data_IF_635627631120
#
_entry.id   IF_635627631120
#
_cell.length_a   1.000
_cell.length_b   1.000
_cell.length_c   1.000
_cell.angle_alpha   90.00
_cell.angle_beta   90.00
_cell.angle_gamma   90.00
#
_symmetry.space_group_name_H-M   'P 1'
#
loop_
_entity.id
_entity.type
_entity.pdbx_description
1 polymer ?
#
# COMPACT_ATOMS: atom_id res chain seq x y z
N UNK A 1 9.45 9.79 -4.47
CA UNK A 1 8.13 8.87 -3.85
C UNK A 1 7.13 9.93 -4.00
N UNK A 2 5.64 9.80 -4.70
CA UNK A 2 4.84 10.53 -4.70
C UNK A 2 3.80 9.61 -3.76
N UNK A 3 3.01 10.15 -2.83
CA UNK A 3 1.92 10.16 -1.94
C UNK A 3 0.86 10.98 -1.92
N UNK A 4 -0.09 10.08 -1.93
CA UNK A 4 -1.66 10.67 -2.00
C UNK A 4 -3.10 10.04 -1.38
N UNK A 5 -3.10 9.87 0.18
CA UNK A 5 -4.07 9.19 0.31
C UNK A 5 -4.58 9.81 1.95
N UNK A 6 -5.75 9.67 1.64
CA UNK A 6 -6.34 10.56 3.05
C UNK A 6 -6.30 9.43 4.73
N UNK A 7 -6.39 8.43 3.99
CA UNK A 7 -6.13 7.38 4.61
C UNK A 7 -4.52 7.23 5.62
N UNK A 8 -3.58 7.52 4.67
CA UNK A 8 -2.55 7.74 5.99
C UNK A 8 -2.80 8.67 6.95
N UNK A 9 -3.36 9.77 6.64
CA UNK A 9 -3.67 10.63 7.75
C UNK A 9 -4.57 9.99 8.57
N UNK A 10 -5.50 9.93 7.85
CA UNK A 10 -6.50 8.57 9.24
C UNK A 10 -5.34 8.11 9.86
N UNK A 11 -4.12 6.85 9.81
CA UNK A 11 -3.29 5.95 10.67
C UNK A 11 -2.47 7.32 11.63
N UNK A 12 -2.48 8.43 11.03
CA UNK A 12 -1.35 9.28 11.87
C UNK A 12 -1.94 9.60 12.97
N UNK A 13 -3.05 9.49 13.33
CA UNK A 13 -4.20 9.58 14.21
C UNK A 13 -4.51 8.51 15.27
N UNK A 14 -5.24 7.54 14.84
CA UNK A 14 -5.92 6.42 15.26
C UNK A 14 -4.85 5.41 15.63
N UNK A 15 -3.70 5.09 14.77
CA UNK A 15 -2.80 3.85 15.21
C UNK A 15 -1.77 4.18 14.66
N UNK A 16 -0.87 4.39 15.90
CA UNK A 16 0.68 4.68 15.56
C UNK A 16 1.55 3.42 15.09
N UNK A 17 1.13 2.12 15.35
CA UNK A 17 1.43 0.87 15.14
C UNK A 17 1.12 0.43 13.46
N UNK A 18 -0.12 0.39 13.39
CA UNK A 18 -0.46 0.45 11.65
C UNK A 18 0.59 1.46 11.18
N UNK A 19 0.44 2.54 11.36
CA UNK A 19 1.43 3.31 10.60
C UNK A 19 3.24 3.19 10.79
N UNK A 20 3.09 2.35 11.44
CA UNK A 20 4.71 2.17 11.76
C UNK A 20 5.04 0.69 10.51
N UNK A 21 3.74 -0.07 10.39
CA UNK A 21 3.79 -0.89 9.16
C UNK A 21 3.68 -0.09 7.73
N UNK A 22 3.03 0.72 8.01
CA UNK A 22 2.58 1.40 6.71
C UNK A 22 4.45 1.98 6.27
N UNK A 23 4.80 2.69 6.90
CA UNK A 23 5.95 2.99 6.48
C UNK A 23 6.91 2.09 6.43
N UNK A 24 6.63 0.69 6.74
CA UNK A 24 7.97 -0.31 6.71
C UNK A 24 7.78 -1.01 5.11
N UNK A 25 6.19 -0.99 4.55
CA UNK A 25 5.87 -1.50 3.60
C UNK A 25 6.27 -0.56 2.69
N UNK A 26 6.21 0.68 2.55
CA UNK A 26 6.92 1.72 1.86
C UNK A 26 7.90 2.06 1.83
N UNK A 27 9.27 1.68 2.62
CA UNK A 27 10.00 1.57 2.32
C UNK A 27 10.61 0.56 1.49
N UNK A 28 10.02 -0.90 2.08
CA UNK A 28 10.07 -1.95 1.37
C UNK A 28 9.73 -1.47 -0.20
N UNK A 29 8.97 -1.07 -0.82
CA UNK A 29 8.17 -0.99 -2.24
C UNK A 29 9.17 -0.21 -2.59
N UNK A 30 10.05 1.01 -2.04
CA UNK A 30 11.18 1.78 -3.08
C UNK A 30 12.45 0.98 -2.79
N UNK A 31 12.79 -0.13 -2.29
CA UNK A 31 13.79 -0.70 -2.32
C UNK A 31 13.75 -1.95 -3.11
N UNK A 32 12.13 -2.36 -3.31
CA UNK A 32 12.40 -3.72 -3.16
C UNK A 32 11.36 -4.02 -4.96
N UNK A 33 10.85 -2.55 -5.14
CA UNK A 33 9.44 -3.02 -6.00
C UNK A 33 8.39 -3.65 -5.67
N UNK A 34 8.04 -4.55 -6.74
CA UNK A 34 6.84 -5.40 -6.14
C UNK A 34 7.54 -6.68 -5.84
N UNK A 35 8.44 -6.95 -5.19
CA UNK A 35 8.56 -8.08 -4.51
C UNK A 35 8.90 -7.48 -3.02
N UNK A 36 8.98 -8.69 -1.74
CA UNK A 36 9.51 -8.45 -0.54
C UNK A 36 8.05 -8.69 0.41
N UNK A 37 8.30 -8.29 1.73
CA UNK A 37 7.26 -8.31 2.89
C UNK A 37 5.78 -7.81 2.10
N UNK A 38 5.11 -8.59 3.23
CA UNK A 38 3.22 -7.93 2.79
C UNK A 38 2.75 -8.51 1.82
N UNK A 39 3.37 -9.56 1.11
CA UNK A 39 2.74 -10.41 0.42
C UNK A 39 1.88 -9.65 -0.77
N UNK A 40 3.26 -9.26 -1.80
CA UNK A 40 2.54 -8.05 -2.78
C UNK A 40 1.84 -9.18 -3.96
N UNK A 41 0.82 -8.73 -4.29
CA UNK A 41 0.40 -9.03 -5.03
C UNK A 41 -0.52 -8.39 -6.41
N UNK A 42 -0.63 -8.53 -7.74
CA UNK A 42 -1.29 -8.13 -8.52
C UNK A 42 -2.72 -7.62 -8.28
N UNK A 43 -3.01 -6.43 -8.58
CA UNK A 43 -4.95 -6.51 -8.73
C UNK A 43 -5.11 -6.43 -9.59
N UNK A 44 -6.56 -6.65 -10.29
CA UNK A 44 -7.29 -6.91 -11.52
C UNK A 44 -8.35 -6.07 -11.91
N UNK A 45 -9.25 -5.97 -12.84
CA UNK A 45 -10.23 -5.30 -12.90
C UNK A 45 -10.37 -3.52 -13.51
N UNK A 46 -11.07 -3.24 -12.25
CA UNK A 46 -10.58 -1.77 -12.34
C UNK A 46 -9.42 -0.86 -11.59
N UNK A 47 -8.65 -2.32 -11.07
CA UNK A 47 -7.40 -1.82 -10.62
C UNK A 47 -5.97 -2.08 -10.69
N UNK A 48 -6.22 -2.61 -12.14
CA UNK A 48 -5.66 -3.39 -13.08
C UNK A 48 -3.91 -2.06 -12.77
N UNK A 49 -2.82 -3.04 -12.75
CA UNK A 49 -1.67 -1.89 -12.67
C UNK A 49 -1.42 -1.70 -11.50
N UNK A 50 -2.41 -1.93 -10.75
CA UNK A 50 -1.88 -1.81 -9.49
C UNK A 50 -1.73 -2.86 -8.20
N UNK A 51 -1.19 -2.73 -7.05
CA UNK A 51 -0.49 -4.03 -6.70
C UNK A 51 -1.12 -3.86 -5.33
N UNK A 52 -1.31 -4.82 -4.27
CA UNK A 52 -1.78 -4.81 -3.22
C UNK A 52 -0.58 -5.53 -1.88
N UNK A 53 -0.42 -4.81 -0.95
CA UNK A 53 0.46 -5.72 0.17
C UNK A 53 -0.37 -5.52 1.77
N UNK A 54 -0.06 -6.39 2.06
CA UNK A 54 -0.90 -6.46 3.35
C UNK A 54 -0.56 -5.65 4.55
N UNK A 55 -1.51 -5.16 5.42
CA UNK A 55 -1.03 -4.08 6.53
C UNK A 55 -1.56 -5.07 7.36
N UNK A 56 -2.23 -5.66 7.60
CA UNK A 56 -2.70 -6.83 8.38
C UNK A 56 -3.76 -7.20 7.94
N UNK A 57 -4.93 -8.14 8.67
CA UNK A 57 -5.79 -8.88 8.56
C UNK A 57 -6.60 -8.30 7.80
N UNK A 58 -7.11 -7.26 8.02
CA UNK A 58 -8.19 -6.29 7.45
C UNK A 58 -7.82 -5.11 6.46
N UNK A 59 -6.97 -4.52 6.60
CA UNK A 59 -6.20 -3.54 5.69
C UNK A 59 -5.17 -3.70 4.72
N UNK A 60 -5.30 -3.34 3.53
CA UNK A 60 -4.09 -3.45 2.70
C UNK A 60 -4.01 -2.19 2.18
N UNK A 61 -2.80 -1.79 1.75
CA UNK A 61 -1.82 -0.90 1.30
C UNK A 61 -1.88 -1.34 -0.32
N UNK A 62 -2.60 -0.65 -0.99
CA UNK A 62 -2.78 -0.22 -2.43
C UNK A 62 -1.84 0.79 -3.32
N UNK A 63 -1.32 0.16 -4.22
CA UNK A 63 -0.08 1.49 -5.15
C UNK A 63 0.40 0.56 -5.93
N UNK A 64 0.85 1.39 -6.94
CA UNK A 64 1.43 1.73 -8.34
C UNK A 64 2.70 1.97 -8.30
N UNK A 65 3.83 1.59 -8.77
CA UNK A 65 5.57 1.91 -9.29
C UNK A 65 4.78 2.78 -10.80
N UNK A 66 5.52 3.58 -10.91
CA UNK A 66 5.43 4.30 -12.01
C UNK A 66 6.76 5.30 -12.64
N UNK A 67 7.70 4.41 -13.00
CA UNK A 67 9.10 5.14 -13.40
C UNK A 67 9.57 4.92 -11.39
N UNK A 68 10.29 6.17 -10.98
CA UNK A 68 10.96 6.20 -9.99
C UNK A 68 10.13 6.80 -8.80
N UNK A 69 8.82 6.62 -9.01
CA UNK A 69 7.60 7.37 -8.02
C UNK A 69 6.35 6.07 -7.88
N UNK A 70 6.30 6.05 -6.59
CA UNK A 70 5.58 5.08 -5.78
C UNK A 70 4.06 5.78 -5.35
N UNK A 71 3.06 5.46 -6.36
CA UNK A 71 1.78 6.26 -5.84
C UNK A 71 0.93 5.32 -4.66
N UNK A 72 0.63 5.97 -3.88
CA UNK A 72 0.04 5.12 -2.74
C UNK A 72 -1.59 5.49 -2.74
N UNK A 73 -2.31 4.34 -3.53
CA UNK A 73 -3.79 5.03 -3.71
C UNK A 73 -4.70 4.64 -2.66
N UNK A 74 -4.47 3.82 -1.71
CA UNK A 74 -4.97 3.79 -0.15
C UNK A 74 -4.72 2.78 0.86
N UNK A 75 -4.44 2.87 1.46
CA UNK A 75 -3.73 2.25 2.73
C UNK A 75 -4.75 1.67 4.14
N UNK A 76 -5.84 1.21 3.77
CA UNK A 76 -7.02 1.58 4.91
C UNK A 76 -7.67 0.00 4.89
N UNK A 77 -8.32 -0.08 3.41
CA UNK A 77 -9.33 -1.16 3.67
C UNK A 77 -8.93 -2.15 2.62
N UNK A 78 -9.55 -3.52 2.55
CA UNK A 78 -9.58 -4.41 2.05
C UNK A 78 -9.74 -4.48 0.93
N UNK A 79 -9.31 -4.25 -0.22
CA UNK A 79 -9.95 -4.16 -1.68
C UNK A 79 -9.76 -5.83 -2.62
N UNK A 80 -10.56 -6.29 -2.66
CA UNK A 80 -10.85 -7.75 -3.26
C UNK A 80 -11.27 -7.23 -4.54
N UNK A 81 -10.76 -8.06 -5.54
CA UNK A 81 -11.51 -7.82 -7.01
C UNK A 81 -12.41 -9.06 -7.16
N UNK A 82 -13.44 -8.87 -7.11
CA UNK A 82 -14.51 -9.73 -6.98
C UNK A 82 -14.92 -9.92 -8.16
#
# INVERSE_FOLDING_TARGET
MLFRSADYTFWETEDRKTLKKINKLIEDICRNGNEGIGKPEALSGNLAGYWSRRINDKDRLIYKIDENNVFILACRYHYSDK
#
